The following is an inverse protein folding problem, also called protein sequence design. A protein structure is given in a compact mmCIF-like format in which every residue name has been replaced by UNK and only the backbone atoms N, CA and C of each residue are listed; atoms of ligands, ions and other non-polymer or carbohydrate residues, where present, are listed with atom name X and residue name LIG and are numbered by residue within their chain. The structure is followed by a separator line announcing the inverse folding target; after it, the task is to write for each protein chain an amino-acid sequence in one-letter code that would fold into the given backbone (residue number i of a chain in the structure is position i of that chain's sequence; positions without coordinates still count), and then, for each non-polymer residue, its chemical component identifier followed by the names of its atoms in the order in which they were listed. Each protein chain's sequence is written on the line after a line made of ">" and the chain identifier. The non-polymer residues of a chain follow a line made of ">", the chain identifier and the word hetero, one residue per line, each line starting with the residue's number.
data_IF_693679201898
#
_entry.id   IF_693679201898
#
_cell.length_a   1.000
_cell.length_b   1.000
_cell.length_c   1.000
_cell.angle_alpha   90.00
_cell.angle_beta   90.00
_cell.angle_gamma   90.00
#
_symmetry.space_group_name_H-M   'P 1'
#
loop_
_entity.id
_entity.type
_entity.pdbx_description
1 polymer ?
#
# COMPACT_ATOMS: atom_id res chain seq x y z
N UNK A 1 0.26 -4.25 3.54
CA UNK A 1 0.53 -3.67 1.98
C UNK A 1 0.04 -4.03 0.85
N UNK A 2 -0.62 -3.52 0.16
CA UNK A 2 -0.94 -3.69 -1.17
C UNK A 2 -0.03 -4.59 -1.91
N UNK A 3 0.14 -5.10 -3.00
CA UNK A 3 1.04 -5.46 -3.98
C UNK A 3 0.68 -4.23 -5.01
N UNK A 4 1.99 -3.54 -5.49
CA UNK A 4 1.98 -2.61 -6.38
C UNK A 4 2.19 -3.45 -8.05
N UNK A 5 1.61 -3.15 -8.99
CA UNK A 5 1.92 -3.37 -10.04
C UNK A 5 2.00 -2.32 -10.90
N UNK A 6 3.24 -1.88 -11.28
CA UNK A 6 3.47 -0.63 -12.50
C UNK A 6 3.72 -1.94 -13.77
N UNK A 7 3.86 -2.35 -14.07
CA UNK A 7 4.09 -2.85 -15.60
C UNK A 7 5.59 -2.64 -16.08
N UNK A 8 5.62 -2.88 -17.30
CA UNK A 8 6.95 -2.39 -17.69
C UNK A 8 7.39 -0.67 -17.58
N UNK A 9 8.46 -0.38 -18.39
CA UNK A 9 8.36 1.39 -18.05
C UNK A 9 7.19 1.94 -19.36
N UNK A 10 6.34 2.56 -19.52
CA UNK A 10 5.37 3.21 -20.54
C UNK A 10 6.39 4.24 -21.35
N UNK A 11 7.55 4.50 -20.88
CA UNK A 11 8.53 5.44 -21.44
C UNK A 11 10.49 4.81 -22.13
N UNK A 12 10.86 5.02 -22.85
CA UNK A 12 11.76 4.99 -23.19
C UNK A 12 13.24 5.80 -22.80
N UNK A 13 12.48 7.43 -22.31
CA UNK A 13 12.94 8.53 -21.51
C UNK A 13 12.10 9.53 -21.38
N UNK A 14 12.76 9.97 -20.17
CA UNK A 14 11.70 11.16 -19.77
C UNK A 14 12.66 12.33 -19.07
N UNK A 15 12.61 13.65 -19.11
CA UNK A 15 13.41 14.64 -18.97
C UNK A 15 13.74 14.76 -17.38
N UNK A 16 12.87 14.84 -16.90
CA UNK A 16 12.06 15.13 -15.57
C UNK A 16 11.14 13.94 -15.00
N UNK A 17 11.63 13.07 -13.84
CA UNK A 17 10.89 12.39 -13.20
C UNK A 17 9.72 12.79 -12.72
N UNK A 18 9.21 14.27 -12.24
CA UNK A 18 7.55 14.55 -12.72
C UNK A 18 7.11 14.36 -13.90
N UNK A 19 7.68 14.17 -15.09
CA UNK A 19 7.04 13.83 -15.91
C UNK A 19 6.73 11.92 -15.91
N UNK A 20 6.88 11.56 -14.87
CA UNK A 20 6.45 9.78 -14.85
C UNK A 20 5.28 10.06 -13.96
N UNK A 21 4.67 11.22 -13.28
CA UNK A 21 3.33 11.25 -12.36
C UNK A 21 2.25 10.75 -13.16
N UNK A 22 2.05 11.22 -14.17
CA UNK A 22 0.54 10.79 -15.28
C UNK A 22 0.69 9.30 -15.28
N UNK A 23 1.76 9.06 -15.44
CA UNK A 23 2.04 7.20 -15.92
C UNK A 23 1.97 6.43 -14.49
N UNK A 24 2.35 6.90 -13.87
CA UNK A 24 2.76 6.16 -11.83
C UNK A 24 0.81 5.95 -11.85
N UNK A 25 0.13 7.47 -11.62
CA UNK A 25 -1.20 7.06 -11.72
C UNK A 25 -1.84 6.68 -12.18
N UNK A 26 -1.84 6.37 -13.54
CA UNK A 26 -2.72 5.31 -14.62
C UNK A 26 -2.42 4.05 -13.82
N UNK A 27 -1.39 3.61 -13.39
CA UNK A 27 -0.58 1.83 -12.70
C UNK A 27 -1.15 2.01 -11.73
N UNK A 28 -1.31 2.41 -10.34
CA UNK A 28 -1.01 2.70 -9.41
C UNK A 28 -2.39 3.69 -8.96
N UNK A 29 -2.97 3.96 -9.15
CA UNK A 29 -3.95 4.73 -9.08
C UNK A 29 -3.61 6.05 -8.39
N UNK A 30 -4.28 7.12 -7.60
CA UNK A 30 -3.96 8.40 -6.57
C UNK A 30 -3.61 7.56 -5.10
N UNK A 31 -2.44 6.47 -5.02
CA UNK A 31 -2.78 5.85 -3.44
C UNK A 31 -0.92 5.58 -2.97
N UNK A 32 -1.12 5.73 -1.99
CA UNK A 32 0.49 5.79 -1.71
C UNK A 32 0.77 4.26 -1.26
N UNK A 33 1.79 3.84 -2.60
CA UNK A 33 2.25 2.81 -2.66
C UNK A 33 2.55 2.02 -1.50
N UNK A 34 2.85 2.45 -0.36
CA UNK A 34 2.86 2.07 1.38
C UNK A 34 1.97 1.89 2.35
N UNK A 35 1.65 3.22 2.38
CA UNK A 35 0.22 2.64 3.40
C UNK A 35 -1.07 2.84 2.62
N UNK A 36 -1.54 3.04 1.21
CA UNK A 36 -2.55 3.11 0.64
C UNK A 36 -3.03 4.17 0.74
N UNK A 37 -2.80 5.19 2.05
CA UNK A 37 -3.75 6.73 2.08
C UNK A 37 -3.66 7.03 0.64
N UNK A 38 -5.11 8.20 0.05
CA UNK A 38 -5.27 8.23 -1.12
C UNK A 38 -4.32 10.13 -0.80
N UNK A 39 -3.80 10.01 -2.23
CA UNK A 39 -2.79 10.96 -2.48
C UNK A 39 -3.63 12.02 -3.70
N UNK A 40 -4.65 12.30 -3.85
CA UNK A 40 -5.01 12.75 -4.70
C UNK A 40 -5.16 14.62 -4.79
N UNK A 41 -4.56 15.54 -3.83
CA UNK A 41 -4.36 16.85 -3.44
C UNK A 41 -2.68 16.90 -3.44
N UNK A 42 -1.80 15.70 -3.41
CA UNK A 42 -0.39 16.08 -3.25
C UNK A 42 0.45 14.56 -3.35
N UNK A 43 0.03 14.29 -4.09
CA UNK A 43 1.32 13.21 -4.40
C UNK A 43 2.53 13.34 -4.89
N UNK A 44 3.14 12.17 -4.42
CA UNK A 44 5.42 12.98 -4.10
C UNK A 44 5.60 11.65 -4.83
N UNK A 45 6.16 11.78 -6.18
CA UNK A 45 7.11 10.52 -6.69
C UNK A 45 8.11 10.45 -5.75
N UNK A 46 8.29 8.92 -5.23
CA UNK A 46 9.52 8.52 -4.08
C UNK A 46 10.44 7.76 -5.30
N UNK A 47 11.36 7.71 -4.71
CA UNK A 47 12.67 7.10 -5.23
C UNK A 47 12.93 5.64 -4.23
N UNK A 48 12.96 4.52 -5.02
CA UNK A 48 13.11 3.31 -3.83
C UNK A 48 14.76 3.46 -3.77
N UNK A 49 15.86 3.49 -4.22
CA UNK A 49 17.03 4.06 -4.06
C UNK A 49 16.63 5.60 -4.19
N UNK A 50 17.14 6.14 -3.05
CA UNK A 50 17.43 7.67 -2.69
C UNK A 50 17.63 8.86 -3.72
N UNK A 51 17.71 9.55 -4.67
CA UNK A 51 18.13 10.83 -4.94
C UNK A 51 19.61 10.81 -5.33
N UNK A 52 19.67 11.48 -3.67
CA UNK A 52 21.24 12.13 -3.22
C UNK A 52 21.97 10.63 -2.93
N UNK A 53 21.74 9.67 -2.63
CA UNK A 53 22.77 8.15 -2.98
C UNK A 53 22.63 7.28 -4.08
N UNK A 54 22.40 8.23 -5.52
CA UNK A 54 23.18 7.83 -6.38
C UNK A 54 21.76 6.98 -7.24
N UNK A 55 20.61 6.94 -6.87
CA UNK A 55 19.47 6.74 -7.03
C UNK A 55 19.20 7.42 -8.90
N UNK A 56 18.75 6.15 -9.89
CA UNK A 56 18.28 7.16 -11.22
C UNK A 56 17.30 7.87 -10.42
N UNK A 57 17.09 9.04 -11.37
CA UNK A 57 16.12 9.99 -11.13
C UNK A 57 15.11 9.88 -11.86
N UNK A 58 15.19 8.74 -13.17
CA UNK A 58 13.94 9.00 -14.18
C UNK A 58 13.54 7.36 -14.68
N UNK A 59 14.48 6.39 -13.86
CA UNK A 59 14.46 4.88 -13.98
C UNK A 59 12.69 4.81 -13.84
N UNK A 60 12.26 3.71 -14.42
CA UNK A 60 10.67 3.56 -13.89
C UNK A 60 11.02 2.60 -12.78
N UNK A 61 11.54 2.02 -12.87
CA UNK A 61 11.67 0.93 -11.43
C UNK A 61 12.04 1.79 -10.08
N UNK A 62 12.79 2.66 -10.15
CA UNK A 62 12.92 3.80 -9.01
C UNK A 62 11.95 4.21 -8.56
N UNK A 63 10.80 4.47 -9.45
CA UNK A 63 9.81 4.78 -9.09
C UNK A 63 8.29 4.63 -8.73
N UNK A 64 8.06 5.26 -7.62
CA UNK A 64 6.63 4.64 -6.86
C UNK A 64 6.09 6.23 -6.26
N UNK A 65 4.26 5.85 -6.12
CA UNK A 65 3.57 7.31 -5.66
C UNK A 65 4.47 7.10 -3.91
N UNK A 66 4.34 8.10 -3.48
CA UNK A 66 4.11 7.92 -1.95
C UNK A 66 2.91 9.29 -1.20
N UNK A 67 2.78 8.89 -0.25
CA UNK A 67 1.85 10.45 1.00
C UNK A 67 3.27 11.09 1.52
N UNK A 68 3.24 11.96 1.49
CA UNK A 68 4.26 12.91 2.49
C UNK A 68 4.74 12.34 3.56
N UNK A 69 4.38 11.62 4.29
CA UNK A 69 4.60 10.72 5.69
C UNK A 69 5.14 9.63 5.37
N UNK A 70 5.18 8.74 4.76
CA UNK A 70 6.19 7.79 3.77
C UNK A 70 6.90 8.18 3.09
N UNK A 71 6.98 8.85 2.64
CA UNK A 71 8.32 9.84 1.33
C UNK A 71 9.10 9.85 3.01
N UNK A 72 8.62 11.25 3.70
CA UNK A 72 9.41 12.14 4.76
C UNK A 72 10.04 10.74 5.73
N UNK A 73 9.55 9.90 6.08
CA UNK A 73 9.90 8.70 6.87
C UNK A 73 10.91 8.31 6.04
N UNK A 74 10.97 7.21 5.08
CA UNK A 74 12.08 7.11 4.55
C UNK A 74 12.88 8.08 4.18
N UNK A 75 12.87 8.77 3.26
CA UNK A 75 14.08 9.77 3.07
C UNK A 75 14.98 9.38 2.07
N UNK A 76 16.54 9.38 2.67
CA UNK A 76 17.59 9.19 2.14
C UNK A 76 17.98 8.29 2.17
N UNK A 77 17.62 7.40 3.43
CA UNK A 77 17.77 6.10 4.08
C UNK A 77 18.46 4.84 3.02
N UNK A 78 17.59 4.90 2.02
CA UNK A 78 17.87 3.94 0.67
C UNK A 78 18.93 3.57 -0.53
N UNK A 79 20.05 3.20 -0.63
CA UNK A 79 20.88 3.42 -1.41
C UNK A 79 21.46 1.45 -2.66
N UNK A 80 21.46 1.73 -3.25
CA UNK A 80 21.85 0.40 -4.38
C UNK A 80 22.54 -0.47 -3.58
N UNK A 81 23.23 -0.24 -2.35
CA UNK A 81 24.00 -1.70 -1.79
C UNK A 81 22.66 -1.77 -0.32
N UNK A 82 21.87 -1.05 -0.01
CA UNK A 82 21.29 -1.75 1.12
C UNK A 82 19.46 -1.97 0.48
N UNK A 83 19.30 -1.70 -0.92
CA UNK A 83 17.44 -2.08 -1.46
C UNK A 83 17.20 -3.00 -1.36
N UNK A 84 18.14 -4.01 -1.38
CA UNK A 84 17.51 -5.34 -1.16
C UNK A 84 17.53 -6.19 -0.19
N UNK A 85 17.90 -5.48 1.00
CA UNK A 85 17.41 -5.12 2.29
C UNK A 85 15.97 -5.32 2.57
N UNK A 86 14.83 -4.85 1.73
CA UNK A 86 13.52 -4.40 1.91
C UNK A 86 12.26 -5.14 1.09
N UNK A 87 11.52 -5.16 1.39
CA UNK A 87 10.20 -5.80 0.65
C UNK A 87 9.49 -4.73 -0.09
N UNK A 88 9.80 -4.29 -0.86
CA UNK A 88 9.05 -3.30 -1.73
C UNK A 88 8.01 -3.93 -2.43
N UNK A 89 7.01 -3.06 -2.79
CA UNK A 89 5.33 -3.52 -3.16
C UNK A 89 5.33 -3.85 -4.21
N UNK A 90 6.38 -3.21 -5.32
CA UNK A 90 6.31 -3.34 -6.72
C UNK A 90 7.16 -4.41 -7.20
N UNK A 91 7.90 -5.26 -6.14
CA UNK A 91 9.19 -6.01 -6.17
C UNK A 91 8.08 -7.42 -5.73
N UNK A 92 7.29 -7.33 -5.02
CA UNK A 92 7.06 -8.15 -3.89
C UNK A 92 6.09 -8.17 -3.77
N UNK A 93 5.23 -10.22 -3.21
CA UNK A 93 4.23 -9.69 -3.13
C UNK A 93 3.90 -9.49 -1.51
N UNK A 94 3.57 -8.36 -1.26
CA UNK A 94 3.88 -7.51 -0.29
C UNK A 94 2.16 -8.11 0.93
N UNK A 95 1.09 -8.59 0.38
CA UNK A 95 -0.02 -8.94 0.61
C UNK A 95 0.11 -9.58 1.98
N UNK A 96 0.89 -10.57 1.75
CA UNK A 96 0.91 -11.92 3.23
C UNK A 96 1.65 -11.10 4.04
N UNK A 97 2.87 -10.01 3.98
CA UNK A 97 3.87 -9.66 5.09
C UNK A 97 3.20 -8.87 6.10
N UNK A 98 2.06 -8.24 5.75
CA UNK A 98 1.48 -7.52 7.02
C UNK A 98 -0.21 -7.62 7.53
N UNK A 99 -0.35 -8.07 8.63
CA UNK A 99 -1.89 -8.35 9.02
C UNK A 99 -2.26 -6.65 9.04
N UNK A 100 -3.97 -6.31 9.50
CA UNK A 100 -4.36 -5.16 9.66
C UNK A 100 -5.36 -5.14 10.71
N UNK A 101 -5.46 -6.00 11.43
CA UNK A 101 -6.58 -6.53 12.32
C UNK A 101 -6.86 -5.36 13.00
N UNK A 102 -7.85 -4.77 13.40
CA UNK A 102 -8.24 -2.92 13.88
C UNK A 102 -7.35 -2.04 13.07
N UNK A 103 -7.38 -2.52 12.38
CA UNK A 103 -6.74 -1.33 10.98
C UNK A 103 -5.71 -1.22 11.83
N UNK A 104 -4.67 -2.05 12.65
CA UNK A 104 -3.42 -1.68 12.82
C UNK A 104 -2.52 -2.74 12.31
N UNK A 105 -1.47 -1.69 11.66
CA UNK A 105 -0.63 -2.96 11.04
C UNK A 105 0.60 -3.40 11.62
N UNK A 106 0.90 -4.48 11.44
CA UNK A 106 1.91 -5.31 11.87
C UNK A 106 2.49 -6.35 10.77
N UNK A 107 3.50 -6.95 11.05
CA UNK A 107 4.41 -8.03 10.15
C UNK A 107 3.83 -9.27 10.53
N UNK A 108 3.40 -9.61 9.70
CA UNK A 108 2.83 -11.15 9.68
C UNK A 108 3.81 -12.65 9.73
N UNK A 109 4.85 -11.91 10.79
CA UNK A 109 6.02 -12.78 10.58
C UNK A 109 5.55 -14.70 11.20
N UNK A 110 4.45 -15.52 11.47
CA UNK A 110 4.17 -16.54 11.46
C UNK A 110 4.00 -17.35 9.69
N UNK A 111 3.10 -16.20 8.99
CA UNK A 111 2.97 -16.40 7.83
C UNK A 111 4.19 -16.24 6.77
N UNK A 112 5.14 -15.58 7.20
CA UNK A 112 6.70 -15.17 6.21
C UNK A 112 7.05 -16.41 6.92
N UNK A 113 7.55 -16.75 7.78
CA UNK A 113 8.53 -17.82 8.43
C UNK A 113 7.83 -19.23 7.78
N UNK A 114 6.78 -19.51 7.90
CA UNK A 114 6.27 -20.65 6.59
C UNK A 114 6.56 -20.85 5.58
N UNK A 115 6.37 -19.43 5.10
CA UNK A 115 7.00 -19.21 3.45
C UNK A 115 8.47 -18.93 2.81
N UNK A 116 9.16 -18.63 4.46
CA UNK A 116 10.90 -18.71 4.17
C UNK A 116 10.92 -19.07 5.65
N UNK A 117 11.46 -20.34 6.28
CA UNK A 117 12.10 -20.44 7.11
C UNK A 117 13.02 -19.84 7.53
N UNK A 118 13.83 -19.51 6.71
CA UNK A 118 15.46 -18.70 6.83
C UNK A 118 14.83 -17.17 7.73
N UNK A 119 14.14 -16.70 7.87
CA UNK A 119 13.57 -15.57 7.94
C UNK A 119 14.23 -14.29 7.36
N UNK A 120 14.76 -14.76 6.37
CA UNK A 120 15.10 -13.55 5.37
C UNK A 120 13.47 -12.69 4.89
N UNK A 121 12.55 -13.42 4.36
CA UNK A 121 11.06 -12.39 4.07
C UNK A 121 10.80 -11.32 5.45
N UNK A 122 11.12 -11.76 6.24
CA UNK A 122 10.06 -11.37 7.28
C UNK A 122 11.32 -10.33 8.10
N UNK A 123 12.65 -10.37 8.04
CA UNK A 123 13.35 -9.36 7.88
C UNK A 123 13.09 -8.35 7.00
N UNK A 124 13.29 -8.74 6.27
CA UNK A 124 12.87 -7.55 4.48
C UNK A 124 11.33 -6.72 4.80
N UNK A 125 10.70 -7.24 5.37
CA UNK A 125 9.20 -7.03 5.70
C UNK A 125 9.50 -5.69 7.08
N UNK A 126 10.07 -6.62 8.16
CA UNK A 126 9.93 -5.69 8.90
C UNK A 126 11.20 -4.05 9.06
N UNK A 127 12.17 -4.60 7.89
CA UNK A 127 12.57 -3.17 7.57
C UNK A 127 12.02 -2.09 6.87
N UNK A 128 11.25 -3.12 6.08
CA UNK A 128 10.52 -1.77 5.04
C UNK A 128 9.28 -1.33 6.16
N UNK A 129 8.67 -1.80 6.95
CA UNK A 129 7.64 -1.52 8.11
C UNK A 129 8.16 -0.18 9.21
N UNK A 130 9.76 -0.71 9.87
CA UNK A 130 10.39 0.85 10.05
C UNK A 130 10.66 1.90 9.33
N UNK A 131 11.00 1.85 8.17
CA UNK A 131 12.03 2.63 6.99
C UNK A 131 10.73 4.01 7.13
N UNK A 132 9.17 2.93 6.87
CA UNK A 132 8.28 4.04 6.90
C UNK A 132 7.26 4.39 7.54
N UNK A 133 7.69 3.66 9.22
CA UNK A 133 7.12 4.24 10.41
C UNK A 133 5.41 3.77 10.05
N UNK A 134 5.25 2.15 9.47
CA UNK A 134 4.14 2.10 9.22
C UNK A 134 3.06 1.93 10.25
N UNK A 135 3.52 1.23 10.88
CA UNK A 135 3.20 1.55 13.10
C UNK A 135 2.74 2.21 13.28
N UNK A 136 3.19 3.76 12.99
CA UNK A 136 3.30 4.85 13.94
C UNK A 136 2.17 5.04 14.64
N UNK A 137 1.96 5.22 16.13
CA UNK A 137 0.79 5.91 16.41
C UNK A 137 1.30 7.37 16.84
N UNK A 138 0.04 8.39 16.39
CA UNK A 138 1.09 10.04 16.59
C UNK A 138 0.81 10.32 17.44
N UNK A 139 1.67 11.18 18.26
CA UNK A 139 1.55 11.94 19.61
C UNK A 139 0.44 12.46 19.19
N UNK A 140 -0.66 13.40 20.46
CA UNK A 140 -1.98 14.67 20.22
C UNK A 140 -0.89 15.78 18.76
N UNK A 141 -0.05 16.16 19.15
CA UNK A 141 0.08 17.53 18.01
C UNK A 141 1.13 16.90 16.65
N UNK A 142 0.67 15.60 16.21
CA UNK A 142 1.44 15.00 14.99
C UNK A 142 0.56 15.18 14.09
N UNK A 143 0.85 15.79 12.94
CA UNK A 143 0.16 15.81 11.65
C UNK A 143 -0.31 14.48 11.44
N UNK A 144 0.49 13.36 11.42
CA UNK A 144 0.15 12.31 10.58
C UNK A 144 -0.70 11.54 10.73
N UNK A 145 -1.69 11.36 9.72
CA UNK A 145 -3.17 10.90 10.13
C UNK A 145 -3.56 9.79 9.88
N UNK A 146 -2.45 8.85 9.21
CA UNK A 146 -2.54 7.37 8.94
C UNK A 146 -2.88 6.32 9.93
N UNK A 147 -2.86 6.83 11.02
CA UNK A 147 -3.23 6.02 11.76
C UNK A 147 -4.77 6.37 12.25
N UNK A 148 -5.00 7.57 12.23
CA UNK A 148 -6.75 7.40 12.77
C UNK A 148 -7.57 7.08 10.93
N UNK A 149 -7.01 7.62 9.72
CA UNK A 149 -7.43 7.21 9.43
C UNK A 149 -7.53 5.57 8.43
N UNK A 150 -6.82 4.72 8.77
CA UNK A 150 -6.55 3.09 8.98
C UNK A 150 -8.10 2.60 9.79
N UNK A 151 -7.59 3.21 11.39
CA UNK A 151 -9.06 2.57 12.01
C UNK A 151 -10.21 3.24 11.88
N UNK A 152 -10.66 4.22 10.89
CA UNK A 152 -11.76 4.80 10.71
C UNK A 152 -12.05 3.64 9.42
N UNK A 153 -11.29 3.59 8.36
CA UNK A 153 -11.54 2.62 7.74
C UNK A 153 -11.47 1.10 7.93
N UNK A 154 -11.34 0.73 8.92
CA UNK A 154 -11.89 -0.14 9.73
C UNK A 154 -13.04 -0.42 9.68
N UNK A 155 -13.16 0.34 10.74
CA UNK A 155 -14.53 0.41 10.94
C UNK A 155 -15.88 0.53 9.69
N UNK A 156 -15.42 1.15 8.52
CA UNK A 156 -16.36 1.46 7.37
C UNK A 156 -16.12 -0.20 6.75
N UNK A 157 -15.14 -0.99 6.86
CA UNK A 157 -15.19 -1.98 6.04
C UNK A 157 -15.86 -3.20 7.08
N UNK A 158 -15.85 -3.53 8.16
CA UNK A 158 -16.67 -3.97 9.03
C UNK A 158 -18.09 -3.66 9.06
N UNK A 159 -18.37 -2.35 8.99
CA UNK A 159 -20.12 -2.62 8.04
C UNK A 159 -20.21 -2.79 6.99
N UNK A 160 -19.33 -2.83 5.73
CA UNK A 160 -19.36 -3.09 4.60
C UNK A 160 -19.43 -4.50 4.81
N UNK A 161 -18.63 -5.13 5.22
CA UNK A 161 -18.71 -6.78 5.44
C UNK A 161 -19.51 -7.11 6.41
N UNK A 162 -20.44 -6.44 7.38
CA UNK A 162 -21.95 -7.22 7.88
C UNK A 162 -22.84 -6.59 7.14
N UNK A 163 -22.99 -5.82 5.88
CA UNK A 163 -23.94 -5.49 5.26
C UNK A 163 -24.03 -6.42 3.74
N UNK A 164 -22.64 -6.86 3.66
CA UNK A 164 -22.15 -7.82 2.29
C UNK A 164 -22.60 -9.18 2.91
N UNK A 165 -22.84 -9.67 3.83
CA UNK A 165 -23.11 -11.26 4.42
C UNK A 165 -24.57 -11.37 4.17
N UNK A 166 -25.25 -10.30 4.38
CA UNK A 166 -26.71 -10.39 4.68
C UNK A 166 -27.13 -10.14 2.79
N UNK A 167 -26.63 -9.49 2.23
CA UNK A 167 -26.81 -9.08 0.67
C UNK A 167 -26.35 -9.94 -0.40
N UNK A 168 -25.32 -11.02 0.08
CA UNK A 168 -24.46 -11.88 -1.01
C UNK A 168 -25.64 -12.28 -1.91
N UNK A 169 -26.57 -12.93 -1.36
CA UNK A 169 -27.33 -14.26 -1.36
C UNK A 169 -28.40 -13.56 -2.10
N UNK A 170 -28.81 -11.92 -2.21
CA UNK A 170 -30.26 -11.75 -2.79
C UNK A 170 -29.80 -10.98 -4.11
N UNK A 171 -31.24 -10.55 -4.86
CA UNK A 171 -30.94 -9.34 -5.92
C UNK A 171 -30.35 -8.41 -5.37
N UNK A 172 -29.66 -7.71 -4.59
CA UNK A 172 -28.65 -6.57 -4.27
C UNK A 172 -27.40 -7.35 -4.11
N UNK A 173 -26.67 -8.41 -4.68
CA UNK A 173 -25.88 -8.73 -4.31
C UNK A 173 -24.45 -7.67 -5.59
N UNK A 174 -24.91 -7.63 -6.78
CA UNK A 174 -24.07 -6.35 -7.37
C UNK A 174 -23.96 -5.15 -6.84
N UNK A 175 -25.31 -4.32 -6.95
CA UNK A 175 -25.68 -3.11 -5.93
C UNK A 175 -24.97 -3.13 -4.83
N UNK A 176 -24.57 -4.06 -3.95
CA UNK A 176 -24.27 -4.25 -2.64
C UNK A 176 -22.04 -4.16 -3.10
N UNK A 177 -21.89 -5.01 -3.91
CA UNK A 177 -20.58 -5.13 -4.64
C UNK A 177 -19.82 -4.06 -5.15
N UNK A 178 -20.69 -2.96 -5.83
CA UNK A 178 -20.29 -1.71 -6.27
C UNK A 178 -20.24 -0.71 -5.60
N UNK A 179 -21.01 -0.53 -4.35
CA UNK A 179 -20.75 0.36 -3.40
C UNK A 179 -19.70 -0.01 -2.08
N UNK A 180 -19.58 -1.20 -2.53
CA UNK A 180 -18.51 -1.64 -1.36
C UNK A 180 -16.97 -0.85 -2.27
N UNK A 181 -16.98 -1.20 -3.97
CA UNK A 181 -16.00 -0.57 -4.39
C UNK A 181 -15.96 0.95 -4.51
N UNK A 182 -16.65 1.63 -5.00
CA UNK A 182 -17.30 3.16 -4.68
C UNK A 182 -16.43 3.23 -3.06
N UNK A 183 -17.01 2.92 -1.92
CA UNK A 183 -16.46 3.41 -0.64
C UNK A 183 -14.72 2.57 -0.69
N UNK A 184 -14.28 1.66 -0.69
CA UNK A 184 -12.83 1.47 -1.25
C UNK A 184 -12.09 2.84 -1.83
N UNK A 185 -12.70 2.37 -2.94
CA UNK A 185 -11.81 3.85 -4.17
C UNK A 185 -11.82 5.24 -3.03
N UNK A 186 -12.67 5.58 -2.21
CA UNK A 186 -13.30 7.13 -1.99
C UNK A 186 -12.12 6.94 0.07
N UNK A 187 -11.73 5.81 0.25
CA UNK A 187 -11.16 5.68 1.63
C UNK A 187 -9.76 5.17 1.36
N UNK A 188 -9.46 4.63 0.21
CA UNK A 188 -7.94 3.99 0.04
C UNK A 188 -7.85 2.67 1.19
N UNK A 189 -6.49 2.65 1.84
CA UNK A 189 -5.93 1.68 2.85
C UNK A 189 -6.63 0.38 1.97
N UNK A 190 -6.49 -0.17 0.93
CA UNK A 190 -7.08 -1.31 0.61
C UNK A 190 -6.37 -2.72 1.91
N UNK A 191 -5.52 -2.47 2.04
CA UNK A 191 -5.11 -3.37 2.87
C UNK A 191 -5.83 -3.69 4.31
N UNK A 192 -6.45 -2.39 4.58
CA UNK A 192 -7.48 -2.96 5.75
C UNK A 192 -8.52 -3.78 5.15
N UNK A 193 -8.92 -3.39 3.70
CA UNK A 193 -10.28 -3.99 3.06
C UNK A 193 -9.39 -5.32 2.88
N UNK A 194 -8.68 -5.76 2.62
CA UNK A 194 -8.17 -7.25 2.07
C UNK A 194 -8.13 -7.65 3.55
N UNK A 195 -7.81 -7.09 4.37
CA UNK A 195 -8.10 -7.86 6.06
C UNK A 195 -9.25 -8.82 6.66
N UNK A 196 -10.33 -7.57 6.33
CA UNK A 196 -11.74 -7.97 6.84
C UNK A 196 -12.48 -8.88 5.84
N UNK A 197 -11.92 -8.48 4.76
CA UNK A 197 -12.61 -9.45 3.47
C UNK A 197 -11.89 -10.74 3.36
N UNK A 198 -11.04 -10.62 3.69
CA UNK A 198 -9.98 -11.92 3.59
C UNK A 198 -10.32 -13.43 3.29
N UNK A 199 -11.63 -13.61 3.90
CA UNK A 199 -12.72 -14.78 3.86
C UNK A 199 -13.89 -14.82 3.20
N UNK A 200 -14.00 -13.41 1.55
CA UNK A 200 -14.97 -13.42 1.56
C UNK A 200 -14.80 -13.20 -0.39
N UNK A 201 -13.96 -14.00 -0.96
CA UNK A 201 -12.77 -14.32 -2.31
C UNK A 201 -13.67 -13.58 -3.16
N UNK A 202 -14.85 -12.94 -3.51
CA UNK A 202 -15.39 -12.37 -5.03
C UNK A 202 -15.32 -10.96 -4.12
N UNK A 203 -14.91 -10.11 -3.01
CA UNK A 203 -14.97 -9.07 -2.64
C UNK A 203 -13.38 -9.01 -2.48
N UNK A 204 -12.42 -9.57 -2.33
CA UNK A 204 -11.07 -9.43 -1.90
C UNK A 204 -10.45 -9.79 -3.81
N UNK A 205 -11.27 -10.53 -4.65
CA UNK A 205 -10.77 -10.55 -6.00
C UNK A 205 -10.78 -9.33 -6.31
N UNK A 206 -12.06 -8.38 -6.57
CA UNK A 206 -12.63 -7.01 -6.62
C UNK A 206 -11.47 -6.09 -6.27
N UNK A 207 -10.60 -6.35 -5.06
CA UNK A 207 -10.02 -5.09 -4.24
C UNK A 207 -8.90 -5.62 -5.25
N UNK A 208 -8.26 -6.29 -5.68
CA UNK A 208 -7.23 -5.88 -6.41
C UNK A 208 -7.68 -5.46 -8.09
N UNK A 209 -8.24 -5.44 -8.53
CA UNK A 209 -8.65 -4.64 -9.75
C UNK A 209 -9.08 -3.42 -9.31
N UNK A 210 -9.27 -3.28 -8.64
CA UNK A 210 -9.34 -1.43 -8.01
C UNK A 210 -7.98 -0.90 -7.95
#
# INVERSE_FOLDING_TARGET
>A
MRPVNKGASPYTSIQEYRDALPYLESRIGIYCSYCGAIIDHAPEIEHVVSKSKGGDKTEWKNLLLACKYCNTRKSNKTTSENKNDYLWPDENNTELAYTYAGGIPRVNSPILLELDPSGNIAQKAEKLFELVELGNIPAPKDKDRRFKQRIETYASAMISLKKWKKLKETEYKEDSKELIAEIVRSKGFFSVWLEVFKDEPEIKNMLFDI
#
